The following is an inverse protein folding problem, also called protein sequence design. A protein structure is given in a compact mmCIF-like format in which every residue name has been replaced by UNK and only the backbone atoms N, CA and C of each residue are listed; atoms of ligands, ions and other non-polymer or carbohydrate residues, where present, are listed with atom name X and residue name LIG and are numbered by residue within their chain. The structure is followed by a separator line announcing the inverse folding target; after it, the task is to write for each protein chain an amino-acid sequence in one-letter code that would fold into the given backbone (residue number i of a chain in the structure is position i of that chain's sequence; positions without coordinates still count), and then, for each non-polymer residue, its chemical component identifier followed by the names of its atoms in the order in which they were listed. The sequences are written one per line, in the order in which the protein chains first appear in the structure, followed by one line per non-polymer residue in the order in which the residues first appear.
data_IF_448328066752
#
_entry.id   IF_448328066752
#
_cell.length_a   1.000
_cell.length_b   1.000
_cell.length_c   1.000
_cell.angle_alpha   90.00
_cell.angle_beta   90.00
_cell.angle_gamma   90.00
#
_symmetry.space_group_name_H-M   'P 1'
#
loop_
_entity.id
_entity.type
_entity.pdbx_description
1 polymer ?
#
# COMPACT_ATOMS: atom_id res chain seq x y z
N UNK A 1 26.93 4.31 17.30
CA UNK A 1 26.99 5.18 15.60
C UNK A 1 25.95 5.15 15.75
N UNK A 2 25.66 6.36 15.36
CA UNK A 2 24.12 6.42 14.76
C UNK A 2 23.59 6.24 13.65
N UNK A 3 22.93 5.24 13.59
CA UNK A 3 22.11 4.89 12.13
C UNK A 3 21.98 5.66 11.00
N UNK A 4 22.65 5.65 10.35
CA UNK A 4 21.87 6.89 9.26
C UNK A 4 20.89 6.33 8.47
N UNK A 5 19.79 6.68 9.28
CA UNK A 5 18.49 6.50 8.56
C UNK A 5 18.12 7.67 6.82
N UNK A 6 18.56 6.63 6.00
CA UNK A 6 18.74 7.66 4.71
C UNK A 6 17.01 7.89 4.31
N UNK A 7 16.57 9.03 4.59
CA UNK A 7 15.04 9.63 4.28
C UNK A 7 15.92 10.19 2.77
N UNK A 8 14.78 9.58 1.59
CA UNK A 8 15.50 10.61 0.33
C UNK A 8 14.19 10.61 -0.68
N UNK A 9 13.86 11.89 -0.79
CA UNK A 9 13.16 12.21 -1.87
C UNK A 9 14.17 12.12 -2.96
N UNK A 10 13.12 11.21 -4.32
CA UNK A 10 13.92 10.86 -5.51
C UNK A 10 13.19 10.90 -6.80
N UNK A 11 12.97 10.89 -7.68
CA UNK A 11 12.50 11.21 -8.60
C UNK A 11 12.65 9.72 -9.27
N UNK A 12 11.54 9.52 -9.86
CA UNK A 12 10.84 8.14 -10.23
C UNK A 12 10.19 8.12 -11.93
N UNK A 13 11.59 7.86 -12.45
CA UNK A 13 11.37 7.88 -13.88
C UNK A 13 10.26 6.73 -14.51
N UNK A 14 9.08 6.82 -15.15
CA UNK A 14 8.75 6.12 -15.96
C UNK A 14 8.59 6.30 -17.07
N UNK A 15 8.25 5.27 -18.05
CA UNK A 15 8.24 5.66 -19.65
C UNK A 15 7.67 6.84 -20.09
N UNK A 16 6.36 7.86 -19.43
CA UNK A 16 5.88 9.03 -19.97
C UNK A 16 5.73 10.07 -19.10
N UNK A 17 6.24 9.52 -18.01
CA UNK A 17 6.22 10.91 -16.78
C UNK A 17 7.32 10.63 -15.71
N UNK A 18 7.51 11.75 -14.71
CA UNK A 18 8.57 11.69 -13.58
C UNK A 18 7.79 11.64 -12.41
N UNK A 19 7.72 10.47 -11.89
CA UNK A 19 6.78 10.44 -10.71
C UNK A 19 7.86 11.09 -9.44
N UNK A 20 7.43 11.58 -8.21
CA UNK A 20 7.88 11.50 -6.88
C UNK A 20 8.15 10.76 -5.97
N UNK A 21 9.01 10.70 -5.50
CA UNK A 21 8.88 9.60 -4.38
C UNK A 21 9.52 10.15 -2.69
N UNK A 22 9.24 9.15 -1.52
CA UNK A 22 9.75 9.53 -0.59
C UNK A 22 9.93 8.26 0.03
N UNK A 23 11.62 7.61 0.05
CA UNK A 23 12.17 6.35 -0.12
C UNK A 23 12.53 6.51 1.20
N UNK A 24 12.70 5.84 2.34
CA UNK A 24 13.35 5.48 3.92
C UNK A 24 13.57 3.73 3.67
N UNK A 25 14.93 3.43 3.81
CA UNK A 25 15.43 2.10 3.95
C UNK A 25 16.65 2.18 5.49
N UNK A 26 15.52 1.45 5.98
CA UNK A 26 15.71 0.95 7.61
C UNK A 26 17.26 0.32 6.99
N UNK A 27 18.79 0.51 7.82
CA UNK A 27 19.72 -1.00 8.10
C UNK A 27 19.28 -1.87 8.15
N UNK A 28 19.71 -3.31 7.38
CA UNK A 28 19.14 -4.08 7.53
C UNK A 28 17.74 -4.70 6.80
N UNK A 29 17.47 -3.48 6.37
CA UNK A 29 16.10 -3.39 5.59
C UNK A 29 15.70 -5.01 4.92
N UNK A 30 14.76 -6.01 4.98
CA UNK A 30 14.38 -6.97 4.03
C UNK A 30 13.34 -7.15 3.60
N UNK A 31 12.30 -5.95 3.57
CA UNK A 31 11.10 -5.50 2.49
C UNK A 31 10.80 -4.06 2.38
N UNK A 32 10.57 -3.89 1.85
CA UNK A 32 9.82 -2.76 1.17
C UNK A 32 8.56 -2.71 0.60
N UNK A 33 7.79 -2.15 1.43
CA UNK A 33 6.20 -1.27 1.32
C UNK A 33 6.26 -0.82 0.48
N UNK A 34 5.73 -0.45 -0.31
CA UNK A 34 5.24 0.04 -1.24
C UNK A 34 3.82 0.97 -1.24
N UNK A 35 3.69 2.29 -0.83
CA UNK A 35 2.31 2.88 -0.80
C UNK A 35 1.70 3.31 -1.97
N UNK A 36 0.28 3.10 -2.13
CA UNK A 36 -0.50 3.24 -3.27
C UNK A 36 -1.76 4.60 -2.27
N UNK A 37 -1.60 5.78 -2.59
CA UNK A 37 -2.66 6.41 -2.07
C UNK A 37 -3.81 6.63 -2.75
N UNK A 38 -5.01 6.79 -1.71
CA UNK A 38 -6.43 7.18 -2.39
C UNK A 38 -6.71 8.55 -3.06
N UNK A 39 -7.72 8.49 -3.91
CA UNK A 39 -8.15 9.96 -4.89
C UNK A 39 -7.90 11.17 -3.95
N UNK A 40 -7.32 12.54 -4.24
CA UNK A 40 -7.21 14.22 -3.78
C UNK A 40 -5.79 13.78 -2.90
N UNK A 41 -5.12 12.53 -2.35
CA UNK A 41 -4.07 12.49 -1.78
C UNK A 41 -2.52 12.33 -2.47
N UNK A 42 -1.68 12.37 -1.77
CA UNK A 42 -0.61 12.49 -2.14
C UNK A 42 0.88 11.35 -1.28
N UNK A 43 2.42 11.38 -1.67
CA UNK A 43 3.20 10.88 -1.03
C UNK A 43 3.31 11.59 0.17
N UNK A 44 2.44 12.83 0.70
CA UNK A 44 2.63 13.48 1.81
C UNK A 44 1.51 13.70 2.76
N UNK A 45 0.10 12.31 2.85
CA UNK A 45 -0.71 12.36 3.31
C UNK A 45 -0.22 12.08 4.69
N UNK A 46 -0.82 12.84 5.70
CA UNK A 46 -0.52 12.73 7.28
C UNK A 46 -0.44 11.71 7.46
N UNK A 47 -1.94 10.56 7.53
CA UNK A 47 -2.32 9.24 7.42
C UNK A 47 -1.01 8.18 7.07
N UNK A 48 -1.29 8.66 5.59
CA UNK A 48 0.15 6.95 5.45
C UNK A 48 1.19 7.53 5.82
N UNK A 49 2.10 8.60 6.12
CA UNK A 49 3.63 8.92 6.77
C UNK A 49 3.48 7.86 8.02
N UNK A 50 1.93 8.65 8.79
CA UNK A 50 2.26 8.13 9.99
C UNK A 50 2.28 6.48 10.24
N UNK A 51 1.44 6.04 9.09
CA UNK A 51 2.02 4.58 8.67
C UNK A 51 2.88 3.77 8.76
N UNK A 52 3.65 4.74 7.69
CA UNK A 52 4.89 4.08 7.23
C UNK A 52 6.20 4.18 8.26
N UNK A 53 5.88 5.40 9.75
CA UNK A 53 6.78 5.49 10.46
C UNK A 53 6.77 4.39 11.03
N UNK A 54 5.61 3.60 11.57
CA UNK A 54 5.16 2.31 12.75
C UNK A 54 6.13 1.56 11.34
N UNK A 55 5.48 1.12 10.30
CA UNK A 55 6.72 0.55 9.51
C UNK A 55 8.04 0.68 9.71
N UNK A 56 8.72 1.50 9.20
CA UNK A 56 10.17 1.72 9.55
C UNK A 56 10.80 1.67 11.01
N UNK A 57 9.97 1.48 12.24
CA UNK A 57 10.71 1.29 13.28
C UNK A 57 10.46 -0.59 13.52
N UNK A 58 9.55 -0.85 12.50
CA UNK A 58 9.76 -2.17 12.33
C UNK A 58 10.98 -3.20 11.58
N UNK A 59 11.17 -2.08 11.07
CA UNK A 59 12.54 -2.54 10.12
C UNK A 59 12.29 -2.77 9.11
N UNK A 60 11.12 -2.24 8.49
CA UNK A 60 10.36 -2.24 7.12
C UNK A 60 10.57 -1.13 6.00
N UNK A 61 11.86 -0.74 4.91
CA UNK A 61 11.72 -0.26 4.06
C UNK A 61 10.44 0.62 3.57
N UNK A 62 10.31 1.54 2.88
CA UNK A 62 8.69 2.41 2.82
C UNK A 62 9.27 3.07 1.58
N UNK A 63 8.18 3.27 0.61
CA UNK A 63 8.61 3.89 -0.51
C UNK A 63 7.01 4.77 -0.82
N UNK A 64 6.71 5.63 -0.16
CA UNK A 64 5.22 6.60 -0.48
C UNK A 64 5.77 7.53 -1.76
N UNK A 65 4.96 7.69 -2.83
CA UNK A 65 4.77 8.02 -4.05
C UNK A 65 3.61 8.75 -4.62
N UNK A 66 4.16 9.40 -5.25
CA UNK A 66 2.64 10.22 -6.32
C UNK A 66 2.15 9.10 -7.16
N UNK A 67 0.58 8.41 -7.34
CA UNK A 67 0.78 7.51 -8.06
C UNK A 67 0.28 8.87 -9.68
N UNK A 68 0.12 9.99 -9.75
CA UNK A 68 -0.56 10.91 -10.54
C UNK A 68 0.75 11.98 -10.28
N UNK A 69 0.93 12.45 -11.98
CA UNK A 69 1.74 13.92 -11.55
C UNK A 69 0.37 14.91 -11.07
N UNK A 70 1.51 16.28 -10.96
CA UNK A 70 0.33 17.78 -10.52
C UNK A 70 -1.05 17.77 -11.67
N UNK A 71 -0.04 17.54 -12.97
CA UNK A 71 -0.85 18.05 -14.24
C UNK A 71 -2.48 17.07 -13.97
N UNK A 72 -2.00 15.62 -13.85
CA UNK A 72 -2.86 14.44 -13.81
C UNK A 72 -3.96 14.67 -12.34
N UNK A 73 -3.55 14.82 -12.01
CA UNK A 73 -4.01 15.53 -10.33
C UNK A 73 -5.43 16.17 -10.07
N UNK A 74 -4.76 17.49 -11.01
CA UNK A 74 -5.89 18.21 -11.00
C UNK A 74 -6.82 17.92 -12.43
N UNK A 75 -7.17 16.77 -12.71
CA UNK A 75 -8.71 16.35 -13.22
C UNK A 75 -9.02 15.27 -12.55
N UNK A 76 -9.82 15.61 -11.78
CA UNK A 76 -11.60 14.71 -11.23
C UNK A 76 -11.12 12.93 -11.36
N UNK A 77 -11.78 13.11 -12.99
CA UNK A 77 -11.74 11.87 -13.58
C UNK A 77 -10.50 11.18 -13.39
N UNK A 78 -8.85 11.38 -13.63
CA UNK A 78 -7.83 10.78 -13.47
C UNK A 78 -7.67 9.95 -12.18
N UNK A 79 -8.01 10.56 -11.14
CA UNK A 79 -7.99 10.25 -9.35
C UNK A 79 -8.72 9.53 -9.64
N UNK A 80 -9.56 8.20 -9.90
CA UNK A 80 -10.44 7.59 -10.33
C UNK A 80 -10.25 6.63 -11.12
N UNK A 81 -9.31 6.98 -12.27
CA UNK A 81 -8.81 6.08 -13.06
C UNK A 81 -7.84 4.80 -12.58
N UNK A 82 -8.42 3.89 -12.20
CA UNK A 82 -7.62 2.66 -11.54
C UNK A 82 -7.04 2.03 -12.16
N UNK A 83 -7.71 1.82 -13.71
CA UNK A 83 -6.50 1.54 -14.40
C UNK A 83 -5.10 1.96 -14.71
N UNK A 84 -5.18 3.31 -14.92
CA UNK A 84 -3.81 4.11 -14.67
C UNK A 84 -3.09 4.39 -13.04
N UNK A 85 -4.11 4.22 -12.04
CA UNK A 85 -3.29 4.02 -11.06
C UNK A 85 -2.17 2.98 -10.97
N UNK A 86 -3.14 1.64 -11.20
CA UNK A 86 -2.12 0.24 -11.27
C UNK A 86 -1.04 -0.04 -12.21
N UNK A 87 -1.33 0.69 -13.61
CA UNK A 87 -0.30 1.02 -14.60
C UNK A 87 0.93 1.82 -13.44
N UNK A 88 0.34 2.66 -13.10
CA UNK A 88 1.50 3.62 -12.22
C UNK A 88 2.54 2.86 -11.47
N UNK A 89 1.85 1.89 -10.44
CA UNK A 89 1.91 1.19 -9.47
C UNK A 89 2.86 -0.29 -9.76
N UNK A 90 2.71 -0.40 -11.09
CA UNK A 90 3.41 -1.78 -11.75
C UNK A 90 4.64 -1.29 -12.20
N UNK A 91 4.52 0.21 -13.00
CA UNK A 91 5.57 0.73 -13.07
C UNK A 91 7.08 1.02 -12.36
N UNK A 92 6.34 1.25 -11.53
CA UNK A 92 7.01 1.91 -10.56
C UNK A 92 7.90 0.52 -9.79
N UNK A 93 6.35 0.07 -9.33
CA UNK A 93 7.39 -1.68 -8.68
C UNK A 93 8.41 -2.04 -9.85
N UNK A 94 8.16 -2.17 -10.61
CA UNK A 94 9.44 -2.42 -11.95
C UNK A 94 10.59 -1.92 -11.88
N UNK A 95 10.37 -0.55 -12.07
CA UNK A 95 11.26 0.37 -11.47
C UNK A 95 12.40 -0.07 -10.19
N UNK A 96 11.33 -0.28 -9.00
CA UNK A 96 12.19 -0.06 -7.58
C UNK A 96 12.85 -1.31 -7.71
N UNK A 97 12.49 -2.61 -8.20
CA UNK A 97 13.24 -3.53 -8.43
C UNK A 97 14.41 -4.03 -9.38
N UNK A 98 15.07 -2.87 -9.76
CA UNK A 98 15.84 -2.61 -10.95
C UNK A 98 17.31 -1.84 -9.39
N UNK A 99 16.24 -0.80 -9.05
CA UNK A 99 17.52 -0.14 -8.32
C UNK A 99 18.09 -0.96 -6.62
N UNK A 100 19.88 -0.15 -7.27
CA UNK A 100 20.95 -1.04 -6.03
C UNK A 100 20.25 -1.30 -4.90
N UNK A 101 19.66 0.20 -4.28
CA UNK A 101 19.23 -0.02 -2.65
C UNK A 101 18.40 -1.33 -2.46
N UNK A 102 17.29 -1.40 -3.08
CA UNK A 102 16.32 -1.83 -3.22
C UNK A 102 16.25 -3.52 -3.73
N UNK A 103 17.24 -3.81 -4.56
CA UNK A 103 17.10 -4.70 -5.16
C UNK A 103 17.23 -6.28 -4.18
N UNK A 104 16.31 -6.88 -4.14
CA UNK A 104 16.60 -8.08 -3.51
C UNK A 104 15.42 -8.10 -2.38
N UNK A 105 14.96 -7.19 -2.02
CA UNK A 105 13.98 -6.82 -1.21
C UNK A 105 12.85 -7.09 -1.61
N UNK A 106 12.07 -8.07 -0.37
CA UNK A 106 10.42 -8.47 -0.91
C UNK A 106 9.64 -7.42 -0.80
N UNK A 107 8.45 -7.73 -1.64
CA UNK A 107 7.83 -6.03 -2.45
C UNK A 107 6.37 -6.62 -1.43
N UNK A 108 5.91 -5.81 -1.03
CA UNK A 108 4.64 -5.87 -0.25
C UNK A 108 3.72 -4.06 -0.31
N UNK A 109 2.50 -4.01 -0.73
CA UNK A 109 1.73 -2.87 -1.03
C UNK A 109 0.62 -2.50 0.10
N UNK A 110 0.52 -1.45 0.15
CA UNK A 110 -0.16 -0.71 1.37
C UNK A 110 -1.11 0.13 0.56
N UNK A 111 -1.85 -0.06 0.42
CA UNK A 111 -3.32 0.43 -0.72
C UNK A 111 -4.54 1.45 0.78
N UNK A 112 -4.79 2.67 0.48
CA UNK A 112 -5.46 3.21 0.79
C UNK A 112 -7.13 3.90 0.30
N UNK A 113 -7.96 3.49 0.26
CA UNK A 113 -9.14 3.81 -0.61
C UNK A 113 -9.15 3.42 -2.23
N UNK A 114 -9.26 4.13 -2.95
CA UNK A 114 -9.03 3.79 -4.11
C UNK A 114 -7.69 3.13 -4.49
N UNK A 115 -6.61 3.55 -3.71
CA UNK A 115 -5.17 3.55 -3.85
C UNK A 115 -5.48 1.72 -3.53
N UNK A 116 -6.34 0.92 -2.65
CA UNK A 116 -6.16 -0.59 -2.77
C UNK A 116 -7.10 -1.45 -3.47
N UNK A 117 -7.94 -0.42 -4.45
CA UNK A 117 -8.03 -1.39 -5.83
C UNK A 117 -6.13 -1.65 -6.70
N UNK A 118 -5.98 -0.32 -6.69
CA UNK A 118 -4.66 -0.54 -7.51
C UNK A 118 -3.92 -1.37 -6.95
N UNK A 119 -3.29 -1.20 -5.78
CA UNK A 119 -2.54 -2.34 -4.96
C UNK A 119 -2.83 -3.77 -5.05
N UNK A 120 -4.41 -3.72 -4.97
CA UNK A 120 -4.98 -5.69 -5.64
C UNK A 120 -5.16 -5.77 -6.55
N UNK A 121 -5.11 -4.80 -8.21
CA UNK A 121 -4.81 -5.18 -9.35
C UNK A 121 -3.05 -5.54 -9.34
N UNK A 122 -2.38 -4.49 -8.62
CA UNK A 122 -0.84 -4.75 -9.08
C UNK A 122 -0.64 -6.55 -8.60
N UNK A 123 -1.52 -6.69 -7.25
CA UNK A 123 -0.55 -8.31 -6.67
C UNK A 123 -1.43 -9.14 -7.67
N UNK A 124 -2.42 -8.89 -8.21
CA UNK A 124 -2.69 -9.90 -9.00
C UNK A 124 -2.24 -9.98 -10.40
N UNK A 125 -1.33 -8.53 -10.85
CA UNK A 125 -0.39 -8.76 -11.95
C UNK A 125 0.96 -9.28 -11.64
N UNK A 126 1.68 -9.26 -10.31
CA UNK A 126 2.54 -9.56 -9.87
C UNK A 126 2.73 -10.66 -9.64
N UNK A 127 1.67 -11.97 -9.13
CA UNK A 127 1.63 -12.76 -8.45
C UNK A 127 2.00 -13.04 -6.95
N UNK A 128 3.02 -13.94 -7.21
CA UNK A 128 3.91 -14.49 -5.80
C UNK A 128 5.18 -13.60 -5.42
N UNK A 129 5.41 -12.37 -6.60
CA UNK A 129 6.27 -11.07 -6.22
C UNK A 129 6.02 -10.26 -5.32
N UNK A 130 4.73 -10.61 -5.15
CA UNK A 130 3.94 -9.55 -3.95
C UNK A 130 3.71 -10.28 -2.91
N UNK A 131 4.85 -10.31 -1.66
CA UNK A 131 4.70 -11.10 -0.52
C UNK A 131 3.56 -10.98 0.77
N UNK A 132 3.12 -9.52 0.53
CA UNK A 132 1.54 -8.83 1.37
C UNK A 132 1.05 -8.22 0.98
N UNK A 133 -0.34 -7.89 0.98
CA UNK A 133 -0.89 -6.75 0.82
C UNK A 133 -1.85 -6.26 1.95
N UNK A 134 -2.18 -4.90 2.56
CA UNK A 134 -2.80 -4.11 3.35
C UNK A 134 -3.59 -3.49 2.53
N UNK A 135 -5.15 -3.37 2.61
CA UNK A 135 -6.38 -2.23 2.23
C UNK A 135 -6.95 -1.67 3.38
N UNK A 136 -6.44 -0.38 3.85
CA UNK A 136 -6.78 0.59 4.59
C UNK A 136 -7.78 1.44 4.01
N UNK A 137 -9.41 1.09 4.86
CA UNK A 137 -10.83 1.97 4.26
C UNK A 137 -10.54 1.82 2.54
N UNK A 138 -10.66 0.44 2.24
CA UNK A 138 -10.33 0.38 0.25
C UNK A 138 -11.84 0.23 -0.40
N UNK A 139 -11.28 0.54 -1.37
CA UNK A 139 -12.35 0.34 -2.20
C UNK A 139 -12.17 -1.17 -2.89
N UNK A 140 -12.21 -2.57 -2.37
CA UNK A 140 -11.44 -3.20 -3.49
C UNK A 140 -12.38 -4.15 -4.57
N UNK A 141 -13.37 -3.56 -4.19
CA UNK A 141 -15.08 -3.25 -5.17
C UNK A 141 -14.12 -2.71 -6.66
N UNK A 142 -13.89 -1.60 -6.78
CA UNK A 142 -13.28 -1.40 -7.58
C UNK A 142 -12.09 -2.42 -8.45
N UNK A 143 -11.57 -2.92 -8.12
CA UNK A 143 -10.71 -4.39 -8.27
C UNK A 143 -11.27 -5.82 -8.24
N UNK A 144 -12.61 -6.31 -8.61
CA UNK A 144 -13.46 -7.05 -8.24
C UNK A 144 -12.96 -8.48 -9.57
N UNK A 145 -13.18 -8.15 -10.78
CA UNK A 145 -12.37 -9.13 -11.42
C UNK A 145 -11.21 -9.62 -11.17
N UNK A 146 -10.24 -9.04 -10.48
CA UNK A 146 -8.42 -9.21 -10.24
C UNK A 146 -8.54 -9.96 -8.89
N UNK A 147 -9.89 -9.63 -8.35
CA UNK A 147 -9.17 -10.39 -6.54
C UNK A 147 -9.01 -11.79 -6.70
N UNK A 148 -9.66 -13.13 -7.50
CA UNK A 148 -9.41 -14.03 -7.75
C UNK A 148 -8.17 -14.60 -7.93
N UNK A 149 -7.41 -13.62 -8.87
CA UNK A 149 -5.26 -13.64 -9.22
C UNK A 149 -4.73 -13.36 -8.35
N UNK A 150 -5.33 -12.90 -7.13
CA UNK A 150 -4.22 -12.64 -5.47
C UNK A 150 -3.69 -13.42 -4.90
N UNK A 151 -2.57 -13.79 -5.29
CA UNK A 151 -2.07 -14.99 -4.19
C UNK A 151 -1.27 -14.37 -3.33
N UNK A 152 -1.05 -13.19 -2.71
CA UNK A 152 -0.47 -12.67 -1.69
C UNK A 152 -1.28 -12.22 -0.49
N UNK A 153 -0.84 -12.90 0.75
CA UNK A 153 -1.69 -12.61 2.14
C UNK A 153 -2.36 -11.12 2.03
N UNK A 154 -3.63 -11.31 2.63
CA UNK A 154 -4.42 -9.67 2.27
C UNK A 154 -4.87 -9.41 3.45
N UNK A 155 -4.87 -8.23 4.26
CA UNK A 155 -5.32 -7.67 5.08
C UNK A 155 -6.38 -6.21 4.75
N UNK A 156 -7.11 -6.92 5.20
CA UNK A 156 -8.23 -5.55 5.03
C UNK A 156 -9.55 -5.34 5.94
N UNK A 157 -8.91 -3.78 5.97
CA UNK A 157 -8.86 -2.87 7.38
C UNK A 157 -10.10 -1.99 7.22
N UNK A 158 -11.13 -1.84 8.01
CA UNK A 158 -12.42 -0.94 7.69
C UNK A 158 -12.77 -0.04 8.81
N UNK A 159 -13.29 1.19 8.74
CA UNK A 159 -13.89 1.98 9.94
C UNK A 159 -15.12 1.14 10.05
N UNK A 160 -15.33 1.15 11.93
CA UNK A 160 -16.67 -0.04 12.52
C UNK A 160 -17.73 1.20 11.93
N UNK A 161 -17.91 2.67 11.32
CA UNK A 161 -18.68 3.47 11.51
C UNK A 161 -18.77 3.79 9.78
N UNK A 162 -18.09 2.86 9.07
CA UNK A 162 -17.99 2.94 7.28
C UNK A 162 -18.94 2.06 6.88
N UNK A 163 -20.09 2.23 6.86
CA UNK A 163 -21.08 0.64 7.17
C UNK A 163 -21.11 0.09 6.16
N UNK A 164 -21.02 1.70 4.39
CA UNK A 164 -21.32 0.93 2.77
C UNK A 164 -19.54 0.09 2.82
N UNK A 165 -18.12 0.73 2.75
CA UNK A 165 -17.33 0.49 2.76
C UNK A 165 -17.12 -0.95 3.46
N UNK A 166 -17.64 -1.33 4.68
CA UNK A 166 -17.45 -2.62 5.61
C UNK A 166 -18.28 -3.91 4.39
N UNK A 167 -19.70 -3.51 3.91
CA UNK A 167 -20.41 -4.41 2.91
C UNK A 167 -19.21 -4.45 1.77
N UNK A 168 -18.69 -3.66 1.05
CA UNK A 168 -17.84 -3.78 0.23
C UNK A 168 -16.76 -4.66 0.04
N UNK A 169 -16.19 -4.69 0.97
CA UNK A 169 -14.57 -5.18 1.46
C UNK A 169 -15.27 -6.71 2.22
N UNK A 170 -16.42 -7.04 2.39
CA UNK A 170 -17.08 -8.72 3.24
C UNK A 170 -17.32 -9.01 1.51
N UNK A 171 -17.63 -8.43 0.46
CA UNK A 171 -18.09 -8.73 -1.09
C UNK A 171 -16.71 -9.31 -1.73
N UNK A 172 -15.25 -8.27 -1.54
CA UNK A 172 -13.77 -8.42 -2.17
C UNK A 172 -13.22 -9.66 -1.00
N UNK A 173 -13.67 -10.14 0.28
CA UNK A 173 -13.43 -10.86 1.02
C UNK A 173 -13.55 -12.10 0.41
N UNK A 174 -14.84 -12.49 0.07
CA UNK A 174 -15.45 -13.45 -0.70
C UNK A 174 -14.75 -14.01 -1.94
N UNK A 175 -14.47 -13.39 -2.64
CA UNK A 175 -13.56 -13.11 -3.88
C UNK A 175 -12.26 -13.48 -3.44
N UNK A 176 -11.35 -12.99 -2.56
CA UNK A 176 -10.07 -13.57 -2.71
C UNK A 176 -9.90 -14.86 -2.57
N UNK A 177 -8.73 -15.08 -2.89
CA UNK A 177 -8.14 -17.11 -2.71
C UNK A 177 -7.56 -17.19 -1.95
N UNK A 178 -6.98 -16.25 -1.99
CA UNK A 178 -5.26 -16.17 -0.98
C UNK A 178 -5.67 -16.26 0.71
N UNK A 179 -4.61 -15.85 1.63
CA UNK A 179 -4.80 -16.02 3.21
C UNK A 179 -5.30 -14.68 3.04
N UNK A 180 -6.69 -14.44 3.99
CA UNK A 180 -6.93 -12.87 3.63
C UNK A 180 -7.76 -12.88 5.27
N UNK A 181 -7.70 -11.64 6.06
CA UNK A 181 -8.24 -11.37 6.86
C UNK A 181 -8.89 -9.93 6.74
N UNK A 182 -10.12 -9.91 7.49
CA UNK A 182 -10.88 -8.69 7.30
C UNK A 182 -11.38 -8.26 8.77
N UNK A 183 -10.43 -6.62 8.99
CA UNK A 183 -10.36 -6.22 10.37
C UNK A 183 -11.20 -4.83 10.34
N UNK A 184 -12.00 -4.99 11.62
CA UNK A 184 -13.01 -3.51 11.68
C UNK A 184 -12.49 -3.21 12.51
N UNK A 185 -12.21 -1.90 12.31
CA UNK A 185 -12.02 -1.06 13.98
C UNK A 185 -13.10 -0.45 14.63
N UNK A 186 -13.23 -0.88 15.55
CA UNK A 186 -14.88 -0.07 16.38
C UNK A 186 -14.44 1.38 16.00
N UNK A 187 -15.64 1.99 16.05
CA UNK A 187 -16.02 3.56 16.29
C UNK A 187 -14.86 4.28 15.37
N UNK A 188 -14.43 4.22 14.40
CA UNK A 188 -13.84 4.34 13.34
C UNK A 188 -14.37 4.92 12.29
N UNK A 189 -14.18 6.24 11.43
CA UNK A 189 -14.96 5.99 10.55
C UNK A 189 -13.83 6.27 9.20
N UNK A 190 -13.89 6.87 7.75
CA UNK A 190 -13.19 6.14 6.31
C UNK A 190 -11.91 6.55 7.02
N UNK A 191 -11.38 7.66 7.49
CA UNK A 191 -10.00 8.25 7.56
C UNK A 191 -9.40 8.05 8.92
N UNK A 192 -10.45 7.06 9.54
CA UNK A 192 -9.20 6.54 11.47
C UNK A 192 -8.95 7.95 12.07
N UNK A 193 -9.68 9.04 11.91
CA UNK A 193 -9.24 10.80 12.66
C UNK A 193 -9.74 10.27 13.98
N UNK A 194 -10.62 9.50 14.61
CA UNK A 194 -10.99 9.52 15.81
C UNK A 194 -9.83 8.55 16.49
N UNK A 195 -9.23 9.36 17.61
CA UNK A 195 -8.34 8.83 18.71
C UNK A 195 -8.41 7.50 19.06
N UNK A 196 -6.63 6.78 18.70
CA UNK A 196 -6.30 5.40 18.89
C UNK A 196 -6.57 5.02 17.71
N UNK A 197 -7.22 5.46 16.56
CA UNK A 197 -8.07 4.70 15.56
C UNK A 197 -6.81 4.11 14.39
N UNK A 198 -6.03 5.55 14.19
CA UNK A 198 -5.14 5.46 12.90
C UNK A 198 -3.67 4.01 13.57
N UNK A 199 -3.42 4.58 14.80
CA UNK A 199 -2.68 3.86 15.31
C UNK A 199 -3.22 2.31 15.97
N UNK A 200 -4.27 1.82 15.97
CA UNK A 200 -4.67 0.68 15.76
C UNK A 200 -4.08 -0.11 14.40
N UNK A 201 -4.84 1.06 13.61
CA UNK A 201 -4.69 0.70 11.85
C UNK A 201 -2.97 0.12 11.57
N UNK A 202 -2.07 1.23 12.16
CA UNK A 202 -0.75 1.19 12.04
C UNK A 202 -0.48 -0.18 12.77
N UNK A 203 -0.93 -0.49 13.65
CA UNK A 203 -0.42 -1.70 14.22
C UNK A 203 -0.76 -2.99 14.10
N UNK A 204 -2.17 -3.14 13.59
CA UNK A 204 -3.14 -4.41 12.54
C UNK A 204 -1.84 -4.43 11.49
N UNK A 205 -1.67 -3.35 10.46
CA UNK A 205 -0.70 -3.16 9.65
C UNK A 205 0.74 -3.99 9.75
N UNK A 206 1.38 -3.17 10.90
CA UNK A 206 2.47 -3.78 11.06
C UNK A 206 2.64 -5.31 11.39
N UNK A 207 1.70 -5.79 12.15
CA UNK A 207 1.54 -7.15 12.64
C UNK A 207 1.32 -8.00 11.38
N UNK A 208 0.59 -7.12 10.27
CA UNK A 208 0.12 -8.40 9.05
C UNK A 208 1.57 -8.14 8.58
N UNK A 209 2.47 -7.50 8.24
CA UNK A 209 3.66 -7.47 7.09
C UNK A 209 4.57 -7.78 7.62
N UNK A 210 5.10 -7.78 9.04
CA UNK A 210 5.71 -8.71 10.20
C UNK A 210 5.95 -10.10 9.88
N UNK A 211 4.60 -10.49 10.20
CA UNK A 211 4.73 -11.73 9.69
C UNK A 211 4.28 -12.37 8.59
N UNK A 212 4.43 -11.77 7.38
CA UNK A 212 4.54 -12.39 5.96
C UNK A 212 5.69 -11.78 5.58
N UNK A 213 6.60 -11.09 5.61
CA UNK A 213 7.94 -10.35 5.11
C UNK A 213 8.90 -11.18 6.50
N UNK A 214 8.52 -12.39 6.19
CA UNK A 214 9.95 -13.13 6.76
C UNK A 214 11.03 -13.40 5.82
N UNK A 215 12.36 -13.46 6.62
CA UNK A 215 13.15 -14.50 5.61
C UNK A 215 13.07 -15.36 5.19
N UNK A 216 13.12 -15.78 3.91
CA UNK A 216 12.81 -17.17 3.04
C UNK A 216 13.38 -17.84 4.11
N UNK A 217 13.12 -19.32 4.71
CA UNK A 217 13.73 -20.20 5.39
C UNK A 217 14.50 -21.05 4.39
N UNK A 218 16.00 -20.50 4.32
CA UNK A 218 16.52 -21.51 3.69
C UNK A 218 16.69 -22.93 3.48
#
# INVERSE_FOLDING_TARGET
MLLEEKHKTIEIPLNQVVLKGNLFIPENARALVLFSHGSGSSRLSPRNNYVAGVLQHEGLATLLFDLLTEEEDRLYKTRFNIDLLTQRLIEVTEWIKTQKETKGLQLAYFGASTGAASALSAAAYFGDEIAAVVSRGGRPDLAMSELYKVTAPTLLIVGGWDKVVIVLNQKAYGNLRCERKLEIIPGATHLFEESGKLEAVAAVSAKWFTKHLQPKKS
#
